data_IF_455051673586
#
_entry.id   IF_455051673586
#
_cell.length_a   1.000
_cell.length_b   1.000
_cell.length_c   1.000
_cell.angle_alpha   90.00
_cell.angle_beta   90.00
_cell.angle_gamma   90.00
#
_symmetry.space_group_name_H-M   'P 1'
#
loop_
_entity.id
_entity.type
_entity.pdbx_description
1 polymer ?
#
# COMPACT_ATOMS: atom_id res chain seq x y z
N UNK A 1 -2.21 -42.10 -14.76
CA UNK A 1 -1.22 -41.22 -15.31
C UNK A 1 -1.27 -40.21 -14.50
N UNK A 2 -2.06 -39.15 -14.40
CA UNK A 2 -2.26 -37.81 -13.96
C UNK A 2 -1.91 -38.07 -12.75
N UNK A 3 -2.23 -38.98 -11.77
CA UNK A 3 -1.89 -38.78 -9.60
C UNK A 3 -0.41 -39.06 -10.15
N UNK A 4 0.47 -39.69 -10.97
CA UNK A 4 1.85 -40.03 -10.59
C UNK A 4 2.29 -38.51 -11.31
N UNK A 5 2.05 -37.56 -11.96
CA UNK A 5 2.64 -36.16 -12.58
C UNK A 5 2.51 -35.59 -11.31
N UNK A 6 1.17 -35.26 -10.60
CA UNK A 6 0.88 -34.40 -9.67
C UNK A 6 2.10 -34.63 -8.56
N UNK A 7 2.00 -36.15 -8.39
CA UNK A 7 2.92 -36.42 -7.01
C UNK A 7 4.25 -35.78 -7.59
N UNK A 8 4.87 -36.22 -8.76
CA UNK A 8 6.23 -35.63 -8.71
C UNK A 8 6.40 -34.12 -8.73
N UNK A 9 5.26 -33.56 -9.23
CA UNK A 9 5.15 -31.96 -9.20
C UNK A 9 5.12 -31.59 -7.59
N UNK A 10 4.12 -32.12 -7.08
CA UNK A 10 4.45 -31.93 -5.11
C UNK A 10 5.79 -32.44 -4.58
N UNK A 11 6.34 -33.82 -5.60
CA UNK A 11 7.53 -33.91 -4.81
C UNK A 11 9.15 -33.44 -4.97
N UNK A 12 9.18 -32.22 -6.20
CA UNK A 12 9.26 -31.69 -6.94
C UNK A 12 9.73 -29.62 -6.04
N UNK A 13 8.37 -29.37 -5.82
CA UNK A 13 8.59 -28.51 -4.76
C UNK A 13 8.36 -28.43 -3.73
N UNK A 14 7.97 -29.65 -2.80
CA UNK A 14 8.21 -29.74 -1.28
C UNK A 14 9.94 -30.38 -0.44
N UNK A 15 10.35 -30.95 -1.51
CA UNK A 15 11.97 -31.20 -1.29
C UNK A 15 13.36 -30.83 -1.58
N UNK A 16 12.50 -29.53 -2.78
CA UNK A 16 13.47 -28.45 -3.08
C UNK A 16 12.86 -27.40 -3.73
N UNK A 17 13.31 -26.25 -3.28
CA UNK A 17 12.72 -25.15 -3.79
C UNK A 17 12.87 -24.76 -5.62
N UNK A 18 12.12 -23.69 -6.36
CA UNK A 18 12.12 -23.75 -7.83
C UNK A 18 13.15 -24.40 -8.44
N UNK A 19 13.24 -25.03 -9.79
CA UNK A 19 13.74 -26.07 -10.38
C UNK A 19 14.61 -25.14 -10.99
N UNK A 20 14.90 -23.84 -10.89
CA UNK A 20 15.85 -22.66 -11.40
C UNK A 20 16.57 -21.87 -10.38
N UNK A 21 17.55 -21.23 -10.41
CA UNK A 21 17.59 -20.04 -9.27
C UNK A 21 17.82 -18.31 -9.62
N UNK A 22 16.64 -17.98 -8.97
CA UNK A 22 16.61 -16.47 -9.56
C UNK A 22 17.57 -15.56 -9.03
N UNK A 23 18.97 -14.64 -9.98
CA UNK A 23 19.36 -14.09 -9.50
C UNK A 23 19.52 -12.48 -9.32
N UNK A 24 19.13 -11.56 -8.16
CA UNK A 24 18.66 -10.21 -8.83
C UNK A 24 19.79 -9.17 -8.29
N UNK A 25 20.76 -8.11 -8.57
CA UNK A 25 21.63 -7.65 -8.35
C UNK A 25 21.56 -7.14 -7.19
N UNK A 26 22.58 -6.90 -6.34
CA UNK A 26 22.40 -6.68 -5.13
C UNK A 26 22.11 -5.17 -4.18
N UNK A 27 22.14 -4.41 -5.50
CA UNK A 27 21.63 -2.78 -5.14
C UNK A 27 20.18 -2.48 -5.48
N UNK A 28 19.71 -3.64 -6.59
CA UNK A 28 18.51 -3.27 -6.52
C UNK A 28 17.48 -4.47 -5.81
N UNK A 29 17.78 -4.65 -4.47
CA UNK A 29 17.04 -5.47 -3.52
C UNK A 29 15.35 -5.17 -3.18
N UNK A 30 15.43 -3.52 -3.27
CA UNK A 30 13.78 -3.27 -3.16
C UNK A 30 13.19 -3.55 -4.57
N UNK A 31 13.37 -3.56 -5.14
CA UNK A 31 12.67 -4.20 -6.54
C UNK A 31 12.51 -5.65 -6.55
N UNK A 32 12.68 -6.38 -5.87
CA UNK A 32 13.13 -7.62 -5.77
C UNK A 32 11.77 -8.81 -5.49
N UNK A 33 11.18 -9.83 -6.08
CA UNK A 33 10.46 -10.33 -6.54
C UNK A 33 9.65 -10.29 -5.56
N UNK A 34 8.56 -10.38 -5.96
CA UNK A 34 7.42 -9.96 -4.69
C UNK A 34 6.99 -11.74 -4.51
N UNK A 35 6.00 -12.32 -5.96
CA UNK A 35 5.78 -13.35 -5.85
C UNK A 35 6.04 -14.63 -7.11
N UNK A 36 6.34 -15.81 -7.06
CA UNK A 36 6.61 -16.84 -8.79
C UNK A 36 4.95 -17.22 -8.77
N UNK A 37 5.06 -16.98 -9.68
CA UNK A 37 3.22 -18.23 -10.31
C UNK A 37 3.90 -19.17 -10.66
N UNK A 38 3.36 -20.43 -10.99
CA UNK A 38 3.62 -21.27 -11.87
C UNK A 38 3.09 -22.22 -11.99
N UNK A 39 2.58 -22.69 -13.52
CA UNK A 39 1.90 -23.49 -14.44
C UNK A 39 2.51 -24.85 -14.83
N UNK A 40 2.12 -25.80 -14.36
CA UNK A 40 2.15 -27.07 -15.60
C UNK A 40 1.70 -26.86 -16.83
N UNK A 41 2.28 -26.59 -18.25
CA UNK A 41 1.30 -27.30 -19.24
C UNK A 41 1.44 -28.81 -19.75
N UNK A 42 2.25 -29.39 -19.21
CA UNK A 42 2.54 -31.22 -19.32
C UNK A 42 3.58 -31.19 -20.05
N UNK A 43 4.23 -30.14 -21.22
CA UNK A 43 5.14 -30.40 -21.71
C UNK A 43 6.65 -29.29 -21.02
N UNK A 44 5.78 -28.32 -20.50
CA UNK A 44 6.78 -26.96 -20.07
C UNK A 44 6.26 -26.07 -18.65
N UNK A 45 6.98 -25.70 -17.95
CA UNK A 45 6.38 -24.99 -16.83
C UNK A 45 6.49 -23.58 -17.06
N UNK A 46 5.81 -22.88 -16.87
CA UNK A 46 4.95 -20.95 -17.19
C UNK A 46 5.98 -20.91 -15.76
N UNK A 47 7.03 -20.16 -15.67
CA UNK A 47 6.83 -19.20 -14.45
C UNK A 47 6.59 -17.70 -15.02
N UNK A 48 6.25 -16.97 -14.07
CA UNK A 48 5.48 -15.78 -14.39
C UNK A 48 6.02 -15.07 -13.07
N UNK A 49 6.69 -14.11 -12.85
CA UNK A 49 7.39 -13.51 -11.43
C UNK A 49 6.88 -12.23 -11.71
N UNK A 50 6.77 -11.67 -10.76
CA UNK A 50 5.98 -10.39 -10.04
C UNK A 50 7.00 -9.81 -9.14
N UNK A 51 7.62 -8.46 -9.74
CA UNK A 51 8.26 -7.61 -8.96
C UNK A 51 7.39 -6.72 -8.25
N UNK A 52 8.15 -6.54 -7.80
CA UNK A 52 7.92 -4.95 -6.16
C UNK A 52 7.61 -3.47 -7.57
N UNK A 53 8.43 -3.43 -7.97
CA UNK A 53 8.28 -2.47 -9.09
C UNK A 53 9.50 -1.76 -10.09
N UNK A 54 9.79 -1.26 -11.12
CA UNK A 54 10.49 -0.95 -11.91
C UNK A 54 11.11 0.70 -11.77
N UNK A 55 12.12 0.90 -11.06
CA UNK A 55 12.89 1.96 -10.96
C UNK A 55 13.32 2.25 -12.12
N UNK A 56 13.30 3.33 -12.83
CA UNK A 56 13.70 3.89 -14.07
C UNK A 56 15.15 5.26 -13.53
N UNK A 57 15.89 4.73 -14.32
CA UNK A 57 17.11 5.78 -13.93
C UNK A 57 17.43 7.03 -13.54
N UNK A 58 16.14 7.57 -13.74
CA UNK A 58 16.22 8.86 -13.66
C UNK A 58 14.39 9.28 -12.58
N UNK A 59 14.41 9.56 -11.51
CA UNK A 59 13.48 9.49 -10.80
C UNK A 59 12.10 10.18 -11.34
N UNK A 60 12.54 11.55 -12.18
CA UNK A 60 11.29 12.11 -12.77
C UNK A 60 10.37 11.68 -13.68
N UNK A 61 11.03 10.56 -14.45
CA UNK A 61 10.32 9.95 -14.88
C UNK A 61 9.83 8.84 -14.64
N UNK A 62 10.56 8.14 -13.63
CA UNK A 62 10.17 7.26 -13.10
C UNK A 62 8.67 7.47 -12.73
N UNK A 63 8.56 8.39 -11.51
CA UNK A 63 7.46 8.79 -10.97
C UNK A 63 5.85 9.04 -12.49
N UNK A 64 6.28 9.58 -13.51
CA UNK A 64 5.50 9.38 -14.72
C UNK A 64 5.31 8.27 -16.01
N UNK A 65 6.59 7.43 -15.42
CA UNK A 65 6.70 5.69 -16.01
C UNK A 65 5.43 5.33 -15.10
N UNK A 66 5.78 5.11 -14.17
CA UNK A 66 4.37 4.88 -12.98
C UNK A 66 2.94 5.18 -13.14
N UNK A 67 2.59 6.17 -12.90
CA UNK A 67 1.63 6.72 -13.82
C UNK A 67 0.93 6.11 -14.83
N UNK A 68 2.08 6.06 -15.95
CA UNK A 68 2.05 5.34 -17.29
C UNK A 68 1.39 4.04 -17.06
N UNK A 69 2.22 2.89 -16.26
CA UNK A 69 2.26 1.96 -16.07
C UNK A 69 0.86 1.68 -15.18
N UNK A 70 0.56 2.15 -14.55
CA UNK A 70 -1.03 2.08 -13.59
C UNK A 70 -2.34 2.50 -14.11
N UNK A 71 -2.05 3.43 -15.33
CA UNK A 71 -2.97 4.04 -16.25
C UNK A 71 -2.69 3.01 -17.71
N UNK A 72 -1.58 1.73 -18.17
CA UNK A 72 -2.02 1.63 -19.18
C UNK A 72 -1.81 -0.10 -19.13
N UNK A 73 -1.14 -0.81 -18.20
CA UNK A 73 -1.15 -2.29 -17.32
C UNK A 73 -2.26 -2.26 -16.11
N UNK A 74 -2.68 -1.18 -15.53
CA UNK A 74 -3.60 -1.15 -14.71
C UNK A 74 -2.74 -1.73 -13.20
N UNK A 75 -1.24 -1.04 -13.31
CA UNK A 75 -0.43 -2.12 -11.86
C UNK A 75 0.89 -0.78 -11.53
N UNK A 76 1.44 -1.12 -10.89
CA UNK A 76 2.95 -0.82 -10.60
C UNK A 76 3.79 -1.57 -10.91
N UNK A 77 3.62 -2.95 -9.99
CA UNK A 77 4.41 -4.31 -10.35
C UNK A 77 4.52 -4.19 -11.47
N UNK A 78 5.89 -4.71 -12.11
CA UNK A 78 6.20 -5.55 -13.28
C UNK A 78 5.78 -7.07 -12.71
N UNK A 79 5.52 -7.62 -14.38
CA UNK A 79 5.00 -8.88 -14.23
C UNK A 79 6.07 -9.58 -15.50
N UNK A 80 6.92 -10.40 -15.38
CA UNK A 80 7.44 -10.91 -16.52
C UNK A 80 7.37 -12.73 -16.32
N UNK A 81 7.58 -13.29 -18.08
CA UNK A 81 6.95 -14.74 -18.26
C UNK A 81 7.77 -15.52 -19.34
N UNK A 82 8.85 -16.50 -18.59
CA UNK A 82 9.44 -17.38 -18.94
C UNK A 82 8.93 -18.82 -18.87
N UNK A 83 9.22 -19.59 -20.34
CA UNK A 83 8.65 -20.74 -20.14
C UNK A 83 10.05 -22.44 -20.00
N UNK A 84 9.98 -22.69 -18.56
CA UNK A 84 11.11 -23.97 -18.30
C UNK A 84 10.46 -25.07 -19.78
N UNK A 85 11.36 -25.73 -20.50
CA UNK A 85 11.19 -27.19 -21.19
C UNK A 85 12.13 -28.20 -20.20
N UNK A 86 12.01 -29.31 -20.88
CA UNK A 86 12.92 -30.20 -19.85
C UNK A 86 14.69 -30.05 -20.70
N UNK A 87 15.13 -29.42 -21.72
CA UNK A 87 15.97 -29.68 -22.62
C UNK A 87 16.66 -27.75 -22.33
N UNK A 88 15.67 -26.85 -22.03
CA UNK A 88 16.08 -25.43 -22.57
C UNK A 88 15.08 -24.71 -22.17
N UNK A 89 15.26 -23.15 -21.49
CA UNK A 89 14.54 -22.18 -21.07
C UNK A 89 14.23 -21.57 -22.65
N UNK A 90 12.90 -20.98 -22.68
CA UNK A 90 11.93 -19.94 -23.60
C UNK A 90 12.07 -18.86 -23.14
N UNK A 91 12.10 -17.59 -23.33
CA UNK A 91 11.97 -16.11 -23.03
C UNK A 91 10.94 -15.79 -24.53
N UNK A 92 9.60 -15.36 -23.79
CA UNK A 92 9.32 -14.82 -25.15
C UNK A 92 9.45 -13.62 -25.99
N UNK A 93 9.51 -12.47 -24.86
CA UNK A 93 9.35 -11.02 -25.04
C UNK A 93 10.77 -10.33 -24.08
N UNK A 94 11.24 -11.09 -23.08
CA UNK A 94 11.80 -10.55 -21.98
C UNK A 94 13.41 -11.25 -21.72
N UNK A 95 13.84 -11.38 -22.68
CA UNK A 95 15.47 -11.57 -23.09
C UNK A 95 16.39 -10.38 -23.15
N UNK A 96 17.63 -10.11 -21.87
CA UNK A 96 18.52 -9.28 -22.66
C UNK A 96 19.72 -9.71 -22.48
N UNK A 97 20.80 -9.83 -23.16
CA UNK A 97 21.96 -10.22 -22.99
C UNK A 97 22.75 -8.66 -22.83
N UNK A 98 22.54 -8.26 -21.76
CA UNK A 98 22.61 -6.75 -21.68
C UNK A 98 24.68 -6.93 -21.00
N UNK A 99 24.94 -5.38 -21.28
CA UNK A 99 26.65 -5.58 -20.93
C UNK A 99 26.02 -4.46 -19.83
N UNK A 100 25.19 -3.76 -18.93
CA UNK A 100 24.68 -2.88 -18.23
C UNK A 100 23.29 -2.75 -17.66
N UNK A 101 23.41 -2.99 -16.52
CA UNK A 101 22.03 -2.63 -15.88
C UNK A 101 21.42 -1.75 -16.61
N UNK A 102 21.57 -0.65 -16.94
CA UNK A 102 20.86 0.87 -17.55
C UNK A 102 20.63 1.10 -18.88
N UNK A 103 20.56 0.15 -19.70
CA UNK A 103 20.16 0.09 -21.01
C UNK A 103 19.09 0.17 -20.84
N UNK A 104 18.76 1.15 -22.27
CA UNK A 104 17.89 1.88 -22.34
C UNK A 104 16.94 1.51 -24.02
N UNK A 105 18.17 0.67 -24.82
CA UNK A 105 17.05 0.47 -25.73
C UNK A 105 17.58 -0.85 -25.90
N UNK A 106 16.83 -1.98 -26.67
CA UNK A 106 16.97 -3.36 -27.53
C UNK A 106 16.82 -4.24 -26.13
N UNK A 107 16.07 -3.42 -24.56
CA UNK A 107 15.68 -4.27 -23.93
C UNK A 107 14.46 -5.78 -23.97
N UNK A 108 13.26 -5.58 -24.58
CA UNK A 108 12.85 -6.78 -24.97
C UNK A 108 13.02 -7.34 -26.14
N UNK A 109 13.50 -8.73 -26.17
CA UNK A 109 13.79 -9.74 -27.27
C UNK A 109 13.53 -11.32 -27.09
N UNK A 110 12.93 -11.74 -27.69
CA UNK A 110 12.83 -13.35 -27.77
C UNK A 110 14.23 -14.18 -27.86
N UNK A 111 14.55 -15.21 -27.18
CA UNK A 111 15.34 -16.15 -26.72
C UNK A 111 14.74 -17.57 -26.41
N UNK A 112 15.32 -18.61 -27.07
CA UNK A 112 14.80 -19.93 -26.71
C UNK A 112 16.91 -20.77 -26.45
N UNK A 113 17.22 -20.51 -25.32
CA UNK A 113 18.61 -20.96 -24.56
C UNK A 113 18.75 -22.62 -24.18
N UNK A 114 19.15 -23.36 -24.71
CA UNK A 114 20.00 -24.65 -23.99
C UNK A 114 20.08 -24.76 -22.81
N UNK A 115 19.84 -25.22 -21.51
CA UNK A 115 20.29 -25.78 -20.42
C UNK A 115 21.55 -25.61 -20.10
N UNK A 116 22.41 -26.04 -21.11
CA UNK A 116 23.91 -25.99 -20.83
C UNK A 116 24.41 -24.49 -20.98
N UNK A 117 23.89 -23.91 -21.83
CA UNK A 117 24.20 -22.61 -21.93
C UNK A 117 23.98 -21.50 -20.77
N UNK A 118 23.58 -22.20 -19.49
CA UNK A 118 23.48 -21.20 -18.26
C UNK A 118 24.39 -21.57 -17.04
N UNK A 119 24.67 -20.38 -16.29
CA UNK A 119 25.39 -20.78 -15.29
C UNK A 119 24.66 -22.17 -14.41
N UNK A 120 25.51 -22.75 -13.51
CA UNK A 120 24.33 -23.79 -12.73
C UNK A 120 25.11 -23.46 -11.12
N UNK A 121 24.04 -23.37 -10.25
CA UNK A 121 24.10 -23.22 -8.48
C UNK A 121 23.40 -24.37 -7.86
N UNK A 122 24.66 -24.90 -7.43
CA UNK A 122 23.54 -26.32 -6.69
C UNK A 122 22.94 -27.03 -8.04
N UNK A 123 23.74 -27.62 -8.81
CA UNK A 123 22.65 -28.32 -10.08
C UNK A 123 21.82 -28.26 -10.91
N UNK A 124 20.89 -26.03 -10.31
CA UNK A 124 20.24 -25.83 -10.81
C UNK A 124 20.57 -25.01 -12.02
N UNK A 125 20.30 -24.19 -13.34
CA UNK A 125 20.41 -23.07 -14.12
C UNK A 125 19.66 -21.69 -13.52
N UNK A 126 20.96 -21.06 -13.51
CA UNK A 126 20.56 -19.50 -13.16
C UNK A 126 20.15 -18.97 -14.22
N UNK A 127 18.99 -18.06 -13.32
CA UNK A 127 18.38 -17.20 -14.36
C UNK A 127 18.75 -15.47 -13.37
N UNK A 128 19.94 -14.86 -14.29
CA UNK A 128 19.78 -13.33 -13.82
C UNK A 128 18.88 -12.89 -14.40
N UNK A 129 18.77 -11.50 -13.85
CA UNK A 129 18.18 -10.19 -14.05
C UNK A 129 19.13 -9.29 -13.95
N UNK A 130 19.19 -8.85 -15.55
CA UNK A 130 19.98 -7.86 -16.23
C UNK A 130 20.01 -6.63 -16.50
N UNK A 131 18.46 -5.67 -16.28
CA UNK A 131 18.34 -4.62 -16.65
C UNK A 131 17.41 -4.66 -15.30
N UNK A 132 17.08 -2.53 -15.87
CA UNK A 132 16.20 -2.23 -14.74
C UNK A 132 14.52 -2.87 -14.87
N UNK A 133 14.66 -2.68 -15.80
CA UNK A 133 12.96 -3.40 -16.52
C UNK A 133 12.79 -4.87 -16.48
N UNK A 134 13.54 -5.12 -15.55
CA UNK A 134 13.86 -7.16 -15.44
C UNK A 134 13.62 -7.72 -16.38
N UNK A 135 14.49 -7.48 -17.36
CA UNK A 135 14.59 -8.13 -18.68
C UNK A 135 15.91 -9.26 -17.76
N UNK A 136 15.52 -10.66 -18.71
CA UNK A 136 16.62 -11.76 -18.04
C UNK A 136 17.62 -12.24 -18.89
N UNK A 137 18.45 -13.01 -18.19
CA UNK A 137 19.96 -13.23 -18.94
C UNK A 137 20.78 -14.62 -18.24
N UNK A 138 20.99 -15.94 -19.24
CA UNK A 138 21.86 -16.75 -18.89
C UNK A 138 22.93 -16.16 -18.56
N UNK A 139 23.49 -15.19 -18.35
CA UNK A 139 24.69 -14.72 -17.54
C UNK A 139 24.82 -13.41 -16.27
N UNK A 140 25.95 -13.20 -15.66
CA UNK A 140 25.60 -12.34 -15.07
C UNK A 140 25.99 -11.10 -15.77
N UNK A 141 25.84 -9.95 -15.31
CA UNK A 141 26.73 -8.45 -15.84
C UNK A 141 27.79 -8.64 -14.87
N UNK A 142 29.11 -7.97 -15.64
CA UNK A 142 30.46 -7.55 -15.45
C UNK A 142 29.92 -6.66 -14.07
N UNK A 143 31.09 -7.33 -13.17
CA UNK A 143 30.96 -6.61 -11.81
C UNK A 143 30.11 -6.54 -10.98
N UNK A 144 28.76 -6.64 -11.11
CA UNK A 144 27.86 -6.85 -10.60
C UNK A 144 27.76 -8.03 -9.19
N UNK A 145 27.56 -7.32 -8.27
CA UNK A 145 27.19 -8.53 -6.97
C UNK A 145 25.61 -8.87 -7.19
N UNK A 146 25.26 -10.37 -7.10
CA UNK A 146 24.12 -11.10 -6.95
C UNK A 146 23.67 -11.73 -5.77
N UNK A 147 22.47 -11.41 -5.52
CA UNK A 147 21.92 -12.20 -4.45
C UNK A 147 21.15 -12.98 -5.46
N UNK A 148 20.49 -14.58 -4.28
CA UNK A 148 20.00 -15.47 -4.77
C UNK A 148 18.60 -15.37 -4.04
N UNK A 149 17.71 -15.01 -4.94
CA UNK A 149 15.92 -15.07 -4.26
C UNK A 149 15.88 -16.35 -3.60
N UNK A 150 15.53 -16.27 -2.73
CA UNK A 150 14.80 -17.01 -1.72
C UNK A 150 13.03 -16.49 -2.02
N UNK A 151 12.62 -17.63 -2.48
CA UNK A 151 11.18 -17.64 -2.69
C UNK A 151 10.72 -17.31 -1.64
N UNK A 152 10.17 -16.23 -0.98
CA UNK A 152 9.36 -15.87 0.32
C UNK A 152 7.61 -16.83 0.12
N UNK A 153 7.18 -16.49 -1.44
CA UNK A 153 6.07 -16.67 -1.96
C UNK A 153 5.52 -17.44 -3.35
N UNK A 154 5.43 -18.68 -3.38
CA UNK A 154 4.97 -19.46 -4.87
C UNK A 154 3.35 -19.07 -4.65
N UNK A 155 2.43 -19.13 -5.91
CA UNK A 155 1.48 -19.15 -6.19
C UNK A 155 1.16 -20.49 -7.38
N UNK A 156 0.37 -20.90 -7.45
CA UNK A 156 0.03 -22.22 -9.08
C UNK A 156 -0.93 -20.84 -9.27
N UNK A 157 -0.12 -20.85 -10.46
CA UNK A 157 -1.50 -19.64 -11.58
C UNK A 157 -0.44 -19.46 -13.04
N UNK A 158 -0.79 -18.81 -13.88
CA UNK A 158 -0.43 -18.27 -15.32
C UNK A 158 0.01 -16.54 -15.13
N UNK A 159 0.62 -16.08 -15.92
CA UNK A 159 0.23 -14.64 -15.80
C UNK A 159 -0.36 -14.04 -15.94
N UNK A 160 -1.67 -14.78 -16.58
CA UNK A 160 -3.26 -14.14 -16.47
C UNK A 160 -3.90 -14.32 -14.89
N UNK A 161 -3.10 -15.23 -14.05
CA UNK A 161 -3.52 -15.38 -12.71
C UNK A 161 -3.06 -14.18 -12.04
N UNK A 162 -1.47 -13.78 -12.14
CA UNK A 162 -1.28 -12.54 -11.78
C UNK A 162 -1.77 -11.23 -12.16
N UNK A 163 -1.88 -11.21 -13.33
CA UNK A 163 -2.87 -10.18 -13.86
C UNK A 163 -3.90 -9.40 -13.31
N UNK A 164 -4.64 -10.79 -13.14
CA UNK A 164 -6.32 -11.32 -12.16
C UNK A 164 -6.22 -10.69 -10.88
N UNK A 165 -4.69 -10.34 -10.13
CA UNK A 165 -4.72 -10.23 -8.58
C UNK A 165 -3.56 -8.94 -9.05
N UNK A 166 -2.70 -8.75 -9.08
CA UNK A 166 -2.09 -7.10 -9.31
C UNK A 166 -2.69 -5.96 -10.30
N UNK A 167 -2.84 -6.58 -11.71
CA UNK A 167 -3.92 -5.17 -12.21
C UNK A 167 -5.59 -4.67 -11.44
N UNK A 168 -5.65 -3.85 -11.90
CA UNK A 168 -6.60 -3.07 -11.28
C UNK A 168 -8.47 -3.18 -12.61
N UNK A 169 -7.62 -3.46 -13.67
CA UNK A 169 -8.38 -3.80 -15.05
C UNK A 169 -8.53 -5.36 -15.24
N UNK A 170 -8.17 -5.93 -14.38
CA UNK A 170 -8.52 -7.56 -14.22
C UNK A 170 -9.48 -7.98 -12.75
N UNK A 171 -8.40 -7.23 -11.87
CA UNK A 171 -9.36 -7.41 -10.29
C UNK A 171 -10.24 -6.51 -9.69
N UNK A 172 -11.34 -7.08 -9.86
CA UNK A 172 -12.80 -6.39 -9.58
C UNK A 172 -12.67 -5.51 -7.93
N UNK A 173 -11.93 -6.21 -6.89
CA UNK A 173 -11.51 -5.33 -6.25
C UNK A 173 -10.97 -4.44 -5.97
N UNK A 174 -10.06 -4.36 -6.73
CA UNK A 174 -8.90 -2.85 -7.12
C UNK A 174 -10.21 -1.78 -8.05
N UNK A 175 -10.54 -2.25 -8.63
CA UNK A 175 -11.35 -1.71 -9.78
C UNK A 175 -12.74 -0.60 -8.89
N UNK A 176 -13.30 -1.53 -8.23
CA UNK A 176 -14.45 -1.05 -7.50
C UNK A 176 -13.70 -0.04 -6.05
N UNK A 177 -12.27 -0.53 -5.77
CA UNK A 177 -11.93 0.60 -4.83
C UNK A 177 -11.00 1.85 -5.89
N UNK A 178 -11.48 1.95 -6.64
CA UNK A 178 -10.68 2.92 -7.25
C UNK A 178 -11.99 3.91 -7.74
N UNK A 179 -13.38 3.18 -8.05
CA UNK A 179 -14.69 3.62 -8.39
C UNK A 179 -15.09 4.77 -6.83
N UNK A 180 -14.21 3.73 -5.92
CA UNK A 180 -14.96 4.62 -4.33
C UNK A 180 -14.03 5.32 -4.22
N UNK A 181 -12.72 5.71 -4.32
CA UNK A 181 -11.89 6.66 -3.89
C UNK A 181 -12.27 7.90 -4.78
N UNK A 182 -12.69 7.62 -6.25
CA UNK A 182 -13.45 8.89 -7.20
C UNK A 182 -14.32 9.60 -6.61
N UNK A 183 -15.49 8.30 -6.31
CA UNK A 183 -16.43 9.00 -5.52
C UNK A 183 -16.84 9.94 -4.18
N UNK A 184 -16.05 9.29 -3.88
CA UNK A 184 -15.24 9.70 -2.23
C UNK A 184 -15.24 11.09 -2.35
N UNK A 185 -14.19 11.61 -3.38
CA UNK A 185 -13.44 12.95 -3.44
C UNK A 185 -14.57 13.74 -4.11
N UNK A 186 -15.28 13.56 -5.08
CA UNK A 186 -16.82 13.55 -5.41
C UNK A 186 -17.67 14.12 -4.10
N UNK A 187 -17.95 13.35 -3.69
CA UNK A 187 -18.94 13.64 -2.49
C UNK A 187 -18.12 14.74 -0.97
N UNK A 188 -16.55 14.17 -1.07
CA UNK A 188 -16.10 15.42 -0.02
C UNK A 188 -15.88 17.00 -1.15
N UNK A 189 -15.88 17.35 -2.14
CA UNK A 189 -16.16 18.38 -2.47
C UNK A 189 -17.37 18.92 -2.61
N UNK A 190 -18.50 17.74 -2.90
CA UNK A 190 -19.99 18.20 -2.59
C UNK A 190 -19.75 18.64 -1.03
N UNK A 191 -19.64 17.75 -0.12
CA UNK A 191 -19.83 18.35 1.10
C UNK A 191 -19.41 19.55 1.63
N UNK A 192 -17.92 20.02 0.83
CA UNK A 192 -17.57 21.48 1.39
C UNK A 192 -18.47 22.01 0.36
N UNK A 193 -18.92 21.92 -0.41
CA UNK A 193 -19.49 23.00 -0.98
C UNK A 193 -20.89 23.45 -0.10
N UNK A 194 -21.65 22.39 0.47
CA UNK A 194 -22.86 22.59 0.78
C UNK A 194 -22.84 22.92 2.11
N UNK A 195 -21.67 22.87 3.08
CA UNK A 195 -21.42 23.06 4.92
C UNK A 195 -21.89 24.47 5.01
N UNK A 196 -22.76 24.65 5.94
CA UNK A 196 -23.60 25.78 5.67
C UNK A 196 -24.60 26.75 4.07
N UNK A 197 -24.75 26.20 3.64
CA UNK A 197 -25.64 26.27 2.88
C UNK A 197 -27.27 25.14 3.07
N UNK A 198 -26.91 24.15 3.58
CA UNK A 198 -27.99 23.42 3.02
C UNK A 198 -27.98 22.49 4.07
N UNK A 199 -28.87 21.62 4.85
CA UNK A 199 -29.15 20.22 6.04
C UNK A 199 -28.51 18.98 5.09
N UNK A 200 -28.97 18.93 3.37
CA UNK A 200 -28.23 18.26 2.91
C UNK A 200 -26.93 17.69 3.03
N UNK A 201 -26.01 18.74 3.54
CA UNK A 201 -24.27 18.53 3.84
C UNK A 201 -24.14 17.56 4.96
N UNK A 202 -25.55 17.63 5.78
CA UNK A 202 -25.29 15.95 6.96
C UNK A 202 -24.97 14.78 6.08
N UNK A 203 -26.23 14.82 5.05
CA UNK A 203 -25.77 13.23 4.58
C UNK A 203 -25.06 13.07 3.38
N UNK A 204 -24.62 14.00 3.10
CA UNK A 204 -23.22 14.31 2.15
C UNK A 204 -22.35 13.76 2.90
N UNK A 205 -22.16 14.33 3.84
CA UNK A 205 -20.55 14.28 4.94
C UNK A 205 -20.93 12.80 5.21
N UNK A 206 -21.77 12.19 5.56
CA UNK A 206 -22.30 10.89 6.50
C UNK A 206 -22.10 9.46 4.89
N UNK A 207 -22.14 10.57 3.57
CA UNK A 207 -22.04 9.12 2.25
C UNK A 207 -20.77 9.40 2.20
N UNK A 208 -20.07 10.85 2.21
CA UNK A 208 -18.42 10.64 2.09
C UNK A 208 -17.73 9.73 2.83
N UNK A 209 -18.00 9.55 4.40
CA UNK A 209 -17.31 8.82 5.47
C UNK A 209 -17.74 7.54 4.96
N UNK A 210 -19.25 7.17 4.44
CA UNK A 210 -19.13 5.77 3.95
C UNK A 210 -18.74 4.96 3.21
N UNK A 211 -18.83 6.19 1.85
CA UNK A 211 -17.91 5.38 0.75
C UNK A 211 -16.04 4.87 0.84
N UNK A 212 -15.40 6.17 1.97
CA UNK A 212 -14.46 5.74 2.64
C UNK A 212 -14.25 4.49 3.95
N UNK A 213 -14.92 4.06 4.82
CA UNK A 213 -15.62 3.39 5.30
C UNK A 213 -15.69 2.00 4.26
N UNK A 214 -16.25 2.14 3.45
CA UNK A 214 -16.62 0.74 2.12
C UNK A 214 -14.96 0.70 1.22
N UNK A 215 -14.38 1.29 0.98
CA UNK A 215 -13.01 1.10 0.40
C UNK A 215 -12.02 0.06 1.84
N UNK A 216 -12.17 1.03 3.34
CA UNK A 216 -11.58 0.09 3.99
C UNK A 216 -12.21 -1.64 4.47
N UNK A 217 -13.49 -1.64 4.29
CA UNK A 217 -14.17 -2.59 4.78
C UNK A 217 -13.99 -3.74 3.33
N UNK A 218 -13.81 -3.68 2.01
CA UNK A 218 -13.23 -4.63 1.00
C UNK A 218 -11.99 -4.76 0.94
N UNK A 219 -11.16 -4.31 1.67
CA UNK A 219 -9.61 -3.99 1.64
C UNK A 219 -9.02 -4.83 3.19
N UNK A 220 -9.56 -5.15 3.97
CA UNK A 220 -8.91 -5.01 5.23
C UNK A 220 -8.90 -6.87 5.49
N UNK A 221 -7.76 -7.14 6.23
CA UNK A 221 -7.29 -8.47 6.08
C UNK A 221 -6.55 -8.74 7.63
N UNK A 222 -7.79 -8.78 8.01
CA UNK A 222 -7.17 -8.83 9.93
C UNK A 222 -7.04 -7.65 10.65
N UNK A 223 -6.16 -6.99 10.93
CA UNK A 223 -6.20 -5.67 12.08
C UNK A 223 -6.28 -4.49 11.41
N UNK A 224 -7.07 -4.15 9.92
CA UNK A 224 -7.41 -3.47 9.44
C UNK A 224 -9.03 -3.00 9.59
N UNK A 225 -9.69 -4.39 10.28
CA UNK A 225 -10.91 -4.12 10.27
C UNK A 225 -11.26 -3.44 11.70
N UNK A 226 -10.20 -3.00 12.58
CA UNK A 226 -10.11 -1.99 13.17
C UNK A 226 -9.78 -0.92 12.36
N UNK A 227 -9.34 -0.35 11.29
CA UNK A 227 -9.89 0.86 10.67
C UNK A 227 -11.26 0.76 10.16
N UNK A 228 -11.63 -0.10 9.24
CA UNK A 228 -12.99 -0.34 9.42
C UNK A 228 -14.09 0.46 10.74
N UNK A 229 -14.16 -0.30 11.65
CA UNK A 229 -14.11 0.01 12.57
C UNK A 229 -14.33 1.55 13.15
N UNK A 230 -13.39 2.04 13.37
CA UNK A 230 -12.86 3.35 13.31
C UNK A 230 -13.65 4.48 12.36
N UNK A 231 -13.80 4.09 11.25
CA UNK A 231 -14.53 4.38 10.62
C UNK A 231 -15.87 4.49 10.51
N UNK A 232 -16.56 3.89 10.99
CA UNK A 232 -17.75 3.77 11.14
C UNK A 232 -18.03 4.60 12.75
N UNK A 233 -16.96 4.40 13.97
CA UNK A 233 -17.25 5.52 15.13
C UNK A 233 -17.15 7.26 14.58
N UNK A 234 -16.26 7.38 13.51
CA UNK A 234 -16.15 8.51 12.43
C UNK A 234 -17.38 9.39 12.02
N UNK A 235 -18.04 7.92 10.96
CA UNK A 235 -19.10 8.09 10.52
C UNK A 235 -20.47 8.69 12.07
N UNK A 236 -20.36 8.26 13.30
CA UNK A 236 -21.13 8.70 14.55
C UNK A 236 -20.91 9.69 14.63
N UNK A 237 -19.43 10.32 15.05
CA UNK A 237 -18.82 11.76 15.30
C UNK A 237 -19.51 12.88 13.89
N UNK A 238 -19.64 12.13 13.17
CA UNK A 238 -19.97 13.13 12.20
C UNK A 238 -21.28 13.66 12.03
N UNK A 239 -22.12 12.74 12.57
CA UNK A 239 -23.35 13.10 12.63
C UNK A 239 -23.71 13.40 13.88
N UNK A 240 -23.05 13.54 15.30
CA UNK A 240 -23.12 14.30 16.38
C UNK A 240 -22.32 15.43 16.48
N UNK A 241 -21.43 15.86 15.67
CA UNK A 241 -20.56 17.13 15.75
C UNK A 241 -21.70 18.17 15.10
N UNK A 242 -22.77 17.88 14.53
CA UNK A 242 -23.43 18.60 13.68
C UNK A 242 -24.31 19.68 14.76
N UNK A 243 -24.43 18.73 15.82
CA UNK A 243 -25.61 19.25 17.56
C UNK A 243 -25.01 19.80 18.35
N UNK A 244 -24.43 20.91 18.82
CA UNK A 244 -23.72 21.65 19.84
C UNK A 244 -24.37 20.87 21.24
N UNK A 245 -25.25 20.27 21.37
CA UNK A 245 -25.80 19.34 22.77
C UNK A 245 -25.32 17.81 22.27
N UNK A 246 -24.38 17.37 21.40
CA UNK A 246 -24.05 16.51 20.87
C UNK A 246 -22.62 16.28 21.03
N UNK A 247 -21.80 17.28 21.14
CA UNK A 247 -20.39 17.54 21.04
C UNK A 247 -19.32 16.74 21.86
N UNK A 248 -19.87 16.36 23.39
CA UNK A 248 -19.57 15.90 23.73
C UNK A 248 -18.98 14.11 23.05
N UNK A 249 -20.84 13.92 22.98
CA UNK A 249 -20.56 12.23 22.37
C UNK A 249 -20.06 12.41 20.86
N UNK A 250 -19.59 13.52 20.09
CA UNK A 250 -19.26 13.13 18.99
C UNK A 250 -17.64 12.86 19.02
N UNK A 251 -17.19 13.75 20.14
CA UNK A 251 -16.24 13.72 20.79
C UNK A 251 -15.57 12.29 21.32
N UNK A 252 -16.21 12.13 22.15
CA UNK A 252 -16.12 10.53 22.32
C UNK A 252 -16.32 9.59 20.89
N UNK A 253 -17.18 9.45 20.36
CA UNK A 253 -17.03 8.83 18.91
C UNK A 253 -15.90 9.28 18.28
N UNK A 254 -15.16 10.06 17.74
CA UNK A 254 -13.60 9.77 17.49
C UNK A 254 -12.81 9.80 18.36
N UNK A 255 -12.87 10.04 19.46
CA UNK A 255 -11.82 9.16 20.71
C UNK A 255 -11.82 7.86 20.44
N UNK A 256 -12.95 7.41 20.25
CA UNK A 256 -12.82 5.40 20.20
C UNK A 256 -12.00 5.29 18.51
N UNK A 257 -12.42 6.41 17.48
CA UNK A 257 -11.50 6.23 16.52
C UNK A 257 -10.46 6.15 16.47
N UNK A 258 -9.82 7.14 16.84
CA UNK A 258 -8.12 7.32 17.57
C UNK A 258 -7.96 6.07 17.99
N UNK A 259 -8.72 5.23 18.92
CA UNK A 259 -8.49 4.41 19.66
C UNK A 259 -8.16 3.15 18.72
N UNK A 260 -9.06 2.67 17.99
CA UNK A 260 -9.62 2.43 17.38
C UNK A 260 -8.21 1.83 16.26
N UNK A 261 -7.83 2.86 15.59
CA UNK A 261 -6.47 3.47 14.59
C UNK A 261 -5.26 2.73 14.96
N UNK A 262 -5.06 3.32 16.98
CA UNK A 262 -3.91 3.05 17.46
C UNK A 262 -3.68 1.79 17.56
N UNK A 263 -4.83 1.22 18.21
CA UNK A 263 -4.98 -0.74 18.18
C UNK A 263 -4.54 -1.30 16.67
N UNK A 264 -5.01 -1.14 15.40
CA UNK A 264 -4.41 -0.99 14.57
C UNK A 264 -3.48 -1.14 14.01
N UNK A 265 -2.58 0.03 13.79
CA UNK A 265 -0.94 0.80 13.77
C UNK A 265 0.07 -0.02 14.44
N UNK A 266 -0.46 -0.21 15.68
CA UNK A 266 0.19 -1.74 16.58
C UNK A 266 0.22 -2.67 16.76
N UNK A 267 -0.85 -3.05 16.19
CA UNK A 267 -0.92 -4.68 15.86
C UNK A 267 -0.24 -4.91 14.45
N UNK A 268 0.02 -3.92 13.46
CA UNK A 268 0.24 -4.18 11.82
C UNK A 268 1.81 -3.78 12.24
N UNK A 269 2.18 -2.92 13.36
CA UNK A 269 3.87 -2.38 12.98
C UNK A 269 4.52 -2.30 14.18
N UNK A 270 4.09 -2.73 15.24
CA UNK A 270 4.56 -2.36 16.58
C UNK A 270 4.32 -1.24 17.18
N UNK A 271 5.63 -0.68 18.01
CA UNK A 271 5.50 0.62 18.11
C UNK A 271 6.53 1.75 17.38
N UNK A 272 6.61 2.96 17.02
CA UNK A 272 7.53 3.62 16.31
C UNK A 272 8.74 3.59 17.39
N UNK A 273 9.57 4.46 17.10
CA UNK A 273 11.09 5.05 17.81
C UNK A 273 10.43 5.81 18.75
N UNK A 274 10.77 5.87 20.25
CA UNK A 274 10.43 6.49 21.95
C UNK A 274 10.55 8.26 21.08
N UNK A 275 11.35 8.27 20.34
CA UNK A 275 11.68 10.34 19.99
C UNK A 275 10.65 10.37 19.28
N UNK A 276 9.99 10.17 18.12
CA UNK A 276 8.61 10.09 17.65
C UNK A 276 7.44 10.11 19.01
N UNK A 277 7.60 9.73 19.63
CA UNK A 277 6.30 9.80 21.02
C UNK A 277 6.68 11.05 21.79
N UNK A 278 8.06 11.05 21.72
CA UNK A 278 8.51 12.11 23.10
C UNK A 278 8.21 13.56 21.93
N UNK A 279 8.70 13.54 20.53
CA UNK A 279 8.80 15.06 19.48
C UNK A 279 7.16 15.51 19.17
N UNK A 280 5.97 14.38 19.15
CA UNK A 280 4.41 14.52 19.14
C UNK A 280 4.20 14.93 20.31
N UNK A 281 4.14 14.10 21.23
CA UNK A 281 3.78 14.76 22.46
C UNK A 281 4.26 16.05 22.96
N UNK A 282 5.09 16.34 22.69
CA UNK A 282 5.96 17.90 23.26
C UNK A 282 5.20 18.64 22.19
N UNK A 283 5.26 18.40 20.64
CA UNK A 283 4.15 19.38 20.11
C UNK A 283 2.57 19.23 19.79
N UNK A 284 1.88 18.69 20.82
CA UNK A 284 0.73 18.40 20.72
C UNK A 284 0.02 18.37 21.95
N UNK A 285 1.31 19.02 23.21
CA UNK A 285 0.36 18.87 24.41
C UNK A 285 1.19 20.27 24.56
N UNK A 286 2.47 21.29 23.59
CA UNK A 286 2.26 22.28 23.63
C UNK A 286 0.82 23.10 23.16
N UNK A 287 0.73 22.86 22.37
CA UNK A 287 -0.69 23.01 21.72
C UNK A 287 -1.38 23.14 22.76
N UNK A 288 -2.02 22.39 23.52
CA UNK A 288 -3.05 22.15 24.62
C UNK A 288 -2.45 23.33 25.80
N UNK A 289 -1.41 23.52 25.65
CA UNK A 289 -1.06 24.72 26.83
C UNK A 289 -1.59 26.27 26.95
N UNK A 290 -1.50 26.62 25.56
CA UNK A 290 -2.68 27.44 24.88
C UNK A 290 -4.01 27.51 25.14
N UNK A 291 -5.01 26.16 24.50
CA UNK A 291 -6.03 25.80 24.69
C UNK A 291 -6.48 26.10 26.04
N UNK A 292 -6.06 24.93 26.77
CA UNK A 292 -6.78 25.03 28.60
C UNK A 292 -7.16 26.51 29.19
N UNK A 293 -6.71 27.49 29.23
CA UNK A 293 -7.26 28.15 29.72
C UNK A 293 -8.46 29.06 29.33
N UNK A 294 -9.12 28.19 27.45
CA UNK A 294 -10.17 28.51 27.32
C UNK A 294 -11.10 27.51 27.61
N UNK A 295 -10.59 26.48 27.96
CA UNK A 295 -11.37 25.13 27.92
C UNK A 295 -12.96 24.98 28.98
N UNK A 296 -13.03 25.84 30.08
CA UNK A 296 -14.09 25.67 30.91
C UNK A 296 -13.96 24.78 31.85
N UNK A 297 -14.51 23.54 31.89
CA UNK A 297 -15.51 22.42 32.12
C UNK A 297 -14.38 20.83 31.01
N UNK A 298 -14.46 21.67 29.96
CA UNK A 298 -13.44 20.52 28.88
C UNK A 298 -12.27 20.66 29.05
N UNK A 299 -11.69 20.52 29.87
CA UNK A 299 -10.07 20.39 30.13
C UNK A 299 -9.78 19.07 30.40
N UNK A 300 -10.24 18.40 31.03
CA UNK A 300 -9.71 17.33 31.44
C UNK A 300 -10.57 16.39 30.05
N UNK A 301 -11.73 16.24 29.51
CA UNK A 301 -12.22 15.54 28.54
C UNK A 301 -10.96 16.04 26.97
N UNK A 302 -10.69 16.95 26.91
CA UNK A 302 -10.05 17.81 25.61
C UNK A 302 -8.45 17.00 25.93
N UNK A 303 -8.26 17.05 27.55
CA UNK A 303 -6.75 16.54 27.40
C UNK A 303 -6.61 14.79 26.99
N UNK A 304 -7.49 14.45 27.37
CA UNK A 304 -7.47 12.87 27.02
C UNK A 304 -7.44 12.49 25.41
N UNK A 305 -8.67 13.48 24.95
CA UNK A 305 -8.54 13.29 23.16
C UNK A 305 -6.69 13.87 22.35
N UNK A 306 -6.38 14.96 23.44
CA UNK A 306 -5.41 15.56 22.67
C UNK A 306 -4.19 14.15 23.07
N UNK A 307 -4.47 13.51 24.21
CA UNK A 307 -3.07 11.77 24.44
C UNK A 307 -3.57 11.41 23.27
N UNK A 308 -5.09 10.80 22.97
CA UNK A 308 -4.94 9.73 22.24
C UNK A 308 -4.75 10.26 20.72
N UNK A 309 -5.17 11.38 20.05
CA UNK A 309 -4.40 11.77 19.02
C UNK A 309 -2.97 11.76 19.04
N UNK A 310 -2.71 11.95 19.92
CA UNK A 310 -0.71 11.99 19.81
C UNK A 310 -0.36 10.49 20.03
N UNK A 311 -1.34 9.29 20.57
CA UNK A 311 -0.86 8.08 20.46
C UNK A 311 -1.11 7.68 19.04
N UNK A 312 -2.14 7.69 18.65
CA UNK A 312 -2.39 7.32 17.26
C UNK A 312 -1.70 8.23 15.98
N UNK A 313 -1.40 9.13 16.28
CA UNK A 313 -0.19 9.91 15.36
C UNK A 313 0.94 9.12 15.76
N UNK A 314 1.17 9.30 17.09
CA UNK A 314 3.11 8.16 17.27
C UNK A 314 3.15 6.90 16.97
N UNK A 315 2.03 6.05 17.15
CA UNK A 315 2.38 4.88 16.43
C UNK A 315 1.75 5.00 14.78
N UNK A 316 1.23 5.60 13.88
CA UNK A 316 0.95 5.86 12.57
C UNK A 316 2.15 5.96 11.96
N UNK A 317 3.32 6.50 12.57
CA UNK A 317 5.04 6.58 11.96
C UNK A 317 5.85 4.84 11.94
N UNK A 318 5.06 3.96 12.95
CA UNK A 318 5.93 2.65 13.00
C UNK A 318 6.28 1.54 11.53
N UNK A 319 4.97 2.07 10.96
CA UNK A 319 5.42 1.57 9.11
C UNK A 319 6.72 1.86 8.53
N UNK A 320 7.34 3.19 9.37
CA UNK A 320 8.44 3.60 8.52
C UNK A 320 10.03 2.48 8.74
N UNK A 321 9.32 2.03 9.92
CA UNK A 321 10.73 0.77 10.30
C UNK A 321 10.76 -0.25 9.34
N UNK A 322 9.45 -0.46 8.41
CA UNK A 322 9.61 -1.51 7.90
C UNK A 322 10.11 -1.16 6.05
N UNK A 323 10.35 -2.17 5.81
CA UNK A 323 10.92 -2.04 4.40
C UNK A 323 9.16 -2.22 3.16
N UNK A 324 8.60 -0.91 3.30
CA UNK A 324 7.10 -1.39 2.94
C UNK A 324 6.89 0.19 1.99
N UNK A 325 7.08 -0.50 0.91
CA UNK A 325 7.43 0.97 -0.29
C UNK A 325 5.68 1.28 -0.70
N UNK A 326 4.61 0.49 0.06
CA UNK A 326 3.22 0.18 -0.69
C UNK A 326 2.17 1.37 0.17
N UNK A 327 0.66 1.62 -0.26
CA UNK A 327 -0.21 2.19 0.51
C UNK A 327 -0.42 2.41 1.75
N UNK A 328 0.36 1.42 2.75
CA UNK A 328 0.53 1.21 4.22
C UNK A 328 1.03 2.74 4.35
N UNK A 329 2.20 3.68 3.25
CA UNK A 329 2.94 4.56 3.69
C UNK A 329 1.84 5.73 4.02
N UNK A 330 0.65 5.64 3.26
CA UNK A 330 -0.28 6.63 3.62
C UNK A 330 -0.92 7.05 5.22
N UNK A 331 -0.64 5.55 6.00
CA UNK A 331 -0.89 5.76 7.47
C UNK A 331 -0.94 6.90 8.05
N UNK A 332 1.27 7.57 8.04
CA UNK A 332 1.57 8.87 9.26
C UNK A 332 1.07 9.97 8.15
N UNK A 333 0.65 9.80 6.66
CA UNK A 333 0.05 11.03 6.07
C UNK A 333 -1.00 11.30 6.30
N UNK A 334 -1.93 10.38 6.74
CA UNK A 334 -3.30 10.15 7.09
C UNK A 334 -4.00 10.48 8.10
N UNK A 335 -3.02 10.26 9.24
CA UNK A 335 -3.16 10.92 10.89
C UNK A 335 -2.19 12.05 11.34
N UNK A 336 -1.38 12.78 9.85
CA UNK A 336 -1.31 14.18 9.97
C UNK A 336 -2.07 15.25 9.73
N UNK A 337 -3.07 14.71 8.50
CA UNK A 337 -4.24 15.53 8.39
C UNK A 337 -5.39 15.21 9.08
N UNK A 338 -5.65 13.67 10.10
CA UNK A 338 -6.55 14.08 10.59
C UNK A 338 -6.33 14.92 11.96
N UNK A 339 -5.18 14.81 12.61
CA UNK A 339 -4.43 15.37 13.77
C UNK A 339 -4.56 17.13 13.44
N UNK A 340 -4.07 17.21 12.12
CA UNK A 340 -4.40 19.08 11.68
C UNK A 340 -5.79 19.33 11.73
N UNK A 341 -6.47 18.12 11.59
CA UNK A 341 -7.99 18.73 11.52
C UNK A 341 -8.38 19.03 12.61
N UNK A 342 -8.14 18.37 13.74
CA UNK A 342 -9.33 18.13 15.05
C UNK A 342 -8.23 19.45 16.17
N UNK A 343 -7.32 19.79 15.58
CA UNK A 343 -5.93 20.83 16.02
C UNK A 343 -7.03 22.35 15.39
N UNK A 344 -7.34 22.44 14.17
CA UNK A 344 -7.77 23.23 13.37
C UNK A 344 -9.36 23.81 14.31
N UNK A 345 -9.79 22.79 14.27
CA UNK A 345 -11.36 22.81 15.15
C UNK A 345 -11.56 22.69 16.38
N UNK A 346 -10.03 22.28 17.10
CA UNK A 346 -10.76 22.93 18.56
C UNK A 346 -10.44 24.34 18.84
N UNK A 347 -9.16 24.75 17.47
CA UNK A 347 -9.23 26.19 17.80
C UNK A 347 -10.17 26.96 17.27
N UNK A 348 -10.72 26.73 16.22
CA UNK A 348 -11.90 27.62 16.31
C UNK A 348 -13.09 27.51 16.86
N UNK A 349 -13.26 26.10 18.03
CA UNK A 349 -14.32 26.50 18.67
C UNK A 349 -13.89 26.86 20.12
N UNK A 350 -12.37 26.46 20.57
CA UNK A 350 -12.46 27.00 21.70
C UNK A 350 -11.43 28.44 21.91
N UNK A 351 -11.12 28.97 20.87
CA UNK A 351 -9.93 30.35 21.21
C UNK A 351 -10.89 31.39 20.50
N UNK A 352 -10.69 31.21 19.11
CA UNK A 352 -11.62 32.11 18.04
C UNK A 352 -12.16 31.67 16.51
N UNK A 353 -12.97 31.90 15.97
CA UNK A 353 -13.38 31.53 14.76
C UNK A 353 -12.31 31.93 13.53
N UNK A 354 -12.48 30.74 12.75
CA UNK A 354 -11.33 30.84 11.95
C UNK A 354 -11.99 30.77 10.44
N UNK A 355 -11.09 32.10 9.11
CA UNK A 355 -11.82 32.19 8.31
C UNK A 355 -11.43 30.88 7.36
N UNK A 356 -12.12 30.70 6.60
CA UNK A 356 -12.49 29.37 5.97
C UNK A 356 -12.47 28.00 6.32
N UNK A 357 -12.67 27.76 7.62
CA UNK A 357 -12.50 26.50 8.78
C UNK A 357 -13.04 25.60 7.97
N UNK A 358 -14.40 25.51 7.42
CA UNK A 358 -15.17 24.62 6.54
C UNK A 358 -14.05 24.14 5.80
N UNK A 359 -13.49 24.66 5.02
CA UNK A 359 -12.82 24.19 3.81
C UNK A 359 -11.34 23.45 4.16
N UNK A 360 -10.79 23.62 5.16
CA UNK A 360 -9.48 23.38 6.18
C UNK A 360 -10.01 22.28 6.61
N UNK A 361 -10.48 22.42 7.78
CA UNK A 361 -11.37 21.34 8.04
C UNK A 361 -11.61 20.17 7.85
N UNK A 362 -12.72 20.23 6.63
CA UNK A 362 -13.43 18.86 6.01
C UNK A 362 -12.42 18.47 5.17
N UNK A 363 -11.38 19.53 4.52
CA UNK A 363 -10.29 18.65 3.69
C UNK A 363 -9.60 18.07 4.04
N UNK A 364 -8.75 18.25 5.19
CA UNK A 364 -8.02 17.57 5.96
C UNK A 364 -8.61 16.54 6.39
N UNK A 365 -10.00 16.64 7.31
CA UNK A 365 -10.58 15.35 7.80
C UNK A 365 -10.68 14.44 6.47
N UNK A 366 -11.84 14.92 5.71
CA UNK A 366 -11.45 13.83 4.64
C UNK A 366 -10.56 13.33 3.78
N UNK A 367 -9.54 13.71 3.46
CA UNK A 367 -8.31 13.17 2.70
C UNK A 367 -7.27 12.43 3.66
N UNK A 368 -7.61 12.42 5.41
CA UNK A 368 -6.85 11.59 6.20
C UNK A 368 -7.83 10.42 6.19
N UNK A 369 -9.11 10.51 6.54
CA UNK A 369 -9.61 9.44 6.58
C UNK A 369 -9.64 8.69 4.98
N UNK A 370 -9.27 9.00 4.18
CA UNK A 370 -9.28 8.67 2.93
C UNK A 370 -7.96 7.69 2.89
N UNK A 371 -7.14 8.41 3.02
CA UNK A 371 -5.27 8.13 3.24
C UNK A 371 -5.41 6.61 4.11
N UNK A 372 -5.84 7.00 5.01
CA UNK A 372 -6.17 5.33 6.31
C UNK A 372 -7.07 4.48 5.65
N UNK A 373 -7.67 4.64 5.04
CA UNK A 373 -8.86 3.62 4.68
C UNK A 373 -8.23 3.24 3.07
N UNK A 374 -7.15 3.85 2.51
CA UNK A 374 -6.78 3.19 1.26
C UNK A 374 -5.59 2.75 1.59
N UNK A 375 -4.78 3.15 3.05
CA UNK A 375 -4.02 1.80 3.40
C UNK A 375 -3.66 0.57 3.86
N UNK A 376 -5.29 0.28 3.77
CA UNK A 376 -5.76 -1.70 3.58
C UNK A 376 -5.94 -2.07 2.55
N UNK A 377 -5.23 -1.41 1.61
CA UNK A 377 -5.09 -1.82 0.16
C UNK A 377 -4.04 -3.13 0.13
N UNK A 378 -4.24 -4.30 0.40
CA UNK A 378 -2.90 -4.98 0.66
C UNK A 378 -2.93 -5.89 -0.85
N UNK A 379 -1.97 -6.67 -1.81
CA UNK A 379 -2.28 -7.56 -3.08
C UNK A 379 -1.21 -8.45 -3.00
#
# INVERSE_FOLDING_TARGET
MVLRKLIVMLCLLSIYGLALVLRLPEFDRKNGIKEVFLHDHGDRIEYTIVFWDEDHPHTLTDLLYDLYRFYKWGRFYDIETFFLYPDRIHFPDDFCDSETYFQLENLHNQAELSLDQFEHFNGKPVVYISTWNHMFSNKPLRGVSYLSYKVEKTAFGTRNDAERKYSWRKNVKLKLTLWLFFASLGSMLTTILLKGRSKLCIVVKGLTTTLIATIAMLNAQGPEWLIFAGLIFSLMGDVFLEFDSLFFQGMLAFFTTHLLYSIAFFKLFGASAWWIFVLIYAVVLFQYVFLKNHLGKMKVPVLLYTVMIATMLSLSFAVLKHEIYYARTLIPIGAILFAFSDSYLAWDKFVKKLPMRNFVVLSAYFLGQLFIALSAVVI
#
